data_IF_915863472844
#
_entry.id   IF_915863472844
#
_cell.length_a   1.000
_cell.length_b   1.000
_cell.length_c   1.000
_cell.angle_alpha   90.00
_cell.angle_beta   90.00
_cell.angle_gamma   90.00
#
_symmetry.space_group_name_H-M   'P 1'
#
loop_
_entity.id
_entity.type
_entity.pdbx_description
1 polymer ?
#
# COMPACT_ATOMS: atom_id res chain seq x y z
N UNK A 1 -10.96 8.46 3.92
CA UNK A 1 -11.23 9.64 3.64
C UNK A 1 -12.20 8.79 2.72
N UNK A 2 -13.35 9.69 2.09
CA UNK A 2 -13.66 9.96 0.98
C UNK A 2 -13.04 11.06 0.51
N UNK A 3 -12.48 11.01 -0.64
CA UNK A 3 -12.05 12.42 -1.80
C UNK A 3 -13.01 13.07 -1.90
N UNK A 4 -13.01 14.38 -1.49
CA UNK A 4 -14.35 15.81 -1.61
C UNK A 4 -14.03 16.13 -3.14
N UNK A 5 -14.35 15.01 -3.94
CA UNK A 5 -13.33 15.51 -5.59
C UNK A 5 -14.64 14.52 -6.33
N UNK A 6 -15.42 15.25 -7.39
CA UNK A 6 -15.93 14.95 -8.55
C UNK A 6 -15.90 13.69 -9.08
N UNK A 7 -16.35 13.31 -10.01
CA UNK A 7 -16.03 12.04 -10.79
C UNK A 7 -15.44 13.00 -12.35
N UNK A 8 -15.63 14.36 -12.57
CA UNK A 8 -15.41 15.07 -13.47
C UNK A 8 -14.08 15.83 -13.20
N UNK A 9 -13.90 16.42 -12.08
CA UNK A 9 -12.76 16.59 -11.48
C UNK A 9 -11.49 15.60 -11.44
N UNK A 10 -11.63 14.81 -11.35
CA UNK A 10 -10.69 13.50 -10.69
C UNK A 10 -11.05 13.03 -12.51
N UNK A 11 -11.54 12.75 -13.48
CA UNK A 11 -11.15 13.09 -14.85
C UNK A 11 -10.29 13.13 -15.81
N UNK A 12 -10.64 14.44 -15.29
CA UNK A 12 -9.72 16.07 -15.93
C UNK A 12 -8.60 15.80 -15.58
N UNK A 13 -8.23 15.58 -14.11
CA UNK A 13 -6.62 15.53 -13.70
C UNK A 13 -5.74 14.33 -13.68
N UNK A 14 -6.41 13.43 -14.45
CA UNK A 14 -5.56 11.57 -14.60
C UNK A 14 -6.04 11.97 -16.40
N UNK A 15 -6.34 13.05 -16.71
CA UNK A 15 -6.62 12.53 -18.46
C UNK A 15 -7.48 11.61 -18.94
N UNK A 16 -8.68 11.37 -18.50
CA UNK A 16 -9.42 10.27 -19.19
C UNK A 16 -10.69 10.99 -19.22
N UNK A 17 -11.92 10.34 -19.58
CA UNK A 17 -13.13 10.41 -19.69
C UNK A 17 -14.18 10.27 -18.31
N UNK A 18 -14.74 11.19 -18.21
CA UNK A 18 -15.75 10.61 -16.66
C UNK A 18 -15.90 9.33 -17.35
N UNK A 19 -16.53 8.78 -18.40
CA UNK A 19 -17.66 7.72 -18.67
C UNK A 19 -16.36 6.47 -18.70
N UNK A 20 -15.22 6.65 -18.96
CA UNK A 20 -14.21 5.86 -18.26
C UNK A 20 -13.73 5.74 -17.19
N UNK A 21 -13.74 6.19 -16.55
CA UNK A 21 -13.38 6.67 -14.87
C UNK A 21 -15.06 5.76 -14.69
N UNK A 22 -16.31 6.08 -14.44
CA UNK A 22 -17.31 5.69 -14.45
C UNK A 22 -17.16 3.94 -14.14
N UNK A 23 -16.68 3.70 -15.79
CA UNK A 23 -16.89 2.14 -15.93
C UNK A 23 -15.95 1.14 -14.98
N UNK A 24 -14.46 1.76 -14.67
CA UNK A 24 -13.82 1.79 -13.56
C UNK A 24 -14.09 1.57 -12.37
N UNK A 25 -15.12 2.23 -11.96
CA UNK A 25 -15.81 1.95 -10.52
C UNK A 25 -16.66 0.78 -10.79
N UNK A 26 -17.34 1.23 -11.45
CA UNK A 26 -18.39 0.74 -11.57
C UNK A 26 -18.80 -0.61 -12.39
N UNK A 27 -18.46 -0.84 -13.48
CA UNK A 27 -18.01 -1.76 -14.29
C UNK A 27 -17.42 -2.91 -14.34
N UNK A 28 -16.38 -2.89 -13.41
CA UNK A 28 -14.99 -3.49 -13.55
C UNK A 28 -14.32 -3.71 -14.30
N UNK A 29 -14.05 -2.54 -15.26
CA UNK A 29 -13.62 -2.42 -16.31
C UNK A 29 -11.92 -2.03 -15.77
N UNK A 30 -10.42 -2.44 -16.08
CA UNK A 30 -9.46 -2.72 -16.20
C UNK A 30 -8.77 -1.35 -16.39
N UNK A 31 -7.82 -0.64 -15.78
CA UNK A 31 -7.26 0.84 -16.09
C UNK A 31 -6.10 0.10 -16.91
N UNK A 32 -5.42 0.60 -17.71
CA UNK A 32 -4.32 0.72 -17.98
C UNK A 32 -3.51 0.85 -16.90
N UNK A 33 -1.87 0.85 -16.97
CA UNK A 33 -0.95 0.64 -15.54
C UNK A 33 -0.67 2.17 -15.54
N UNK A 34 -0.46 3.10 -16.27
CA UNK A 34 -0.67 4.51 -16.59
C UNK A 34 -1.79 4.96 -15.74
N UNK A 35 -2.77 4.78 -16.17
CA UNK A 35 -4.12 5.59 -15.53
C UNK A 35 -4.64 4.87 -14.21
N UNK A 36 -4.23 3.68 -13.84
CA UNK A 36 -3.84 2.81 -12.67
C UNK A 36 -2.57 3.88 -11.37
N UNK A 37 -1.68 4.51 -12.00
CA UNK A 37 -0.66 4.99 -11.52
C UNK A 37 -1.67 6.14 -11.27
N UNK A 38 -1.84 7.41 -11.56
CA UNK A 38 -2.29 8.42 -11.81
C UNK A 38 -3.61 8.32 -10.99
N UNK A 39 -4.50 7.82 -10.54
CA UNK A 39 -5.64 7.44 -10.25
C UNK A 39 -5.36 7.14 -8.37
N UNK A 40 -4.41 6.15 -7.96
CA UNK A 40 -3.54 5.93 -6.83
C UNK A 40 -2.58 7.38 -6.07
N UNK A 41 -2.28 7.79 -7.21
CA UNK A 41 -1.23 9.25 -6.84
C UNK A 41 -2.46 10.37 -6.25
N UNK A 42 -3.14 10.69 -7.17
CA UNK A 42 -4.17 11.53 -7.19
C UNK A 42 -5.17 11.48 -6.09
N UNK A 43 -6.00 9.92 -5.74
CA UNK A 43 -6.68 9.59 -4.76
C UNK A 43 -5.91 9.62 -3.17
N UNK A 44 -4.42 9.56 -3.27
CA UNK A 44 -3.80 9.27 -2.41
C UNK A 44 -3.71 7.94 -1.42
N UNK A 45 -4.38 7.07 -2.62
CA UNK A 45 -4.56 5.29 -2.14
C UNK A 45 -3.44 5.00 -1.80
N UNK A 46 -3.05 4.20 -0.79
CA UNK A 46 -2.15 3.20 -0.31
C UNK A 46 -2.33 1.98 -1.03
N UNK A 47 -1.14 1.89 -2.13
CA UNK A 47 -1.16 0.79 -3.03
C UNK A 47 -1.11 -0.32 -2.92
N UNK A 48 -0.53 -0.58 -1.51
CA UNK A 48 -0.82 -2.17 -1.13
C UNK A 48 -2.64 -2.39 -0.41
N UNK A 49 -3.41 -1.56 -0.36
CA UNK A 49 -4.67 -1.88 -0.41
C UNK A 49 -5.22 -2.37 -1.32
N UNK A 50 -4.41 -1.90 -2.88
CA UNK A 50 -5.17 -2.16 -4.62
C UNK A 50 -4.65 -3.51 -4.37
N UNK A 51 -3.13 -3.48 -4.43
CA UNK A 51 -2.54 -4.97 -4.64
C UNK A 51 -2.72 -6.41 -3.76
N UNK A 52 -2.88 -5.69 -2.76
CA UNK A 52 -2.70 -6.93 -1.33
C UNK A 52 -3.94 -6.76 -0.44
N UNK A 53 -5.13 -6.66 -1.21
CA UNK A 53 -6.26 -6.07 -0.01
C UNK A 53 -6.85 -7.23 0.65
N UNK A 54 -5.81 -8.21 1.25
CA UNK A 54 -5.63 -9.36 2.33
C UNK A 54 -4.51 -8.74 3.63
N UNK A 55 -4.30 -8.10 3.11
CA UNK A 55 -2.92 -7.55 4.28
C UNK A 55 -4.02 -6.51 5.09
N UNK A 56 -3.87 -6.39 6.37
CA UNK A 56 -4.57 -5.39 7.38
C UNK A 56 -4.24 -4.28 7.43
N UNK A 57 -4.97 -3.79 6.79
CA UNK A 57 -4.95 -2.01 6.83
C UNK A 57 -4.30 -1.03 7.84
N UNK A 58 -2.65 -0.79 7.67
CA UNK A 58 -2.24 0.57 7.94
C UNK A 58 -2.13 0.44 10.15
N UNK A 59 -2.55 -0.52 10.27
CA UNK A 59 -2.44 0.09 11.87
C UNK A 59 -1.85 -1.94 12.18
N UNK A 60 -1.18 -2.99 11.42
CA UNK A 60 -0.60 -4.24 11.18
C UNK A 60 0.63 -3.80 12.60
N UNK A 61 1.14 -4.65 13.85
CA UNK A 61 2.40 -4.27 14.61
C UNK A 61 3.65 -4.25 13.68
N UNK A 62 3.34 -4.48 12.03
CA UNK A 62 4.57 -5.17 11.11
C UNK A 62 4.74 -3.20 10.77
N UNK A 63 3.87 -2.57 10.76
CA UNK A 63 3.82 -1.40 10.29
C UNK A 63 4.51 -0.13 11.27
N UNK A 64 3.91 -0.30 12.07
CA UNK A 64 4.24 0.33 13.50
C UNK A 64 5.70 0.21 13.45
N UNK A 65 6.28 -1.34 13.60
CA UNK A 65 7.54 -2.02 14.18
C UNK A 65 8.77 -0.65 12.52
N UNK A 66 7.81 -0.81 11.30
CA UNK A 66 8.91 -0.21 10.53
C UNK A 66 8.94 1.19 10.49
N UNK A 67 8.33 1.73 11.05
CA UNK A 67 8.42 3.56 10.84
C UNK A 67 8.91 3.09 12.54
N UNK A 68 9.36 2.69 13.55
CA UNK A 68 9.94 2.73 14.38
C UNK A 68 11.73 2.43 13.93
N UNK A 69 11.66 1.58 13.36
CA UNK A 69 13.34 1.14 12.26
C UNK A 69 13.54 2.63 11.40
N UNK A 70 12.82 3.36 10.88
CA UNK A 70 13.15 4.58 10.03
C UNK A 70 14.22 5.73 11.44
N UNK A 71 13.61 5.52 12.74
CA UNK A 71 14.41 6.30 13.32
C UNK A 71 15.81 5.78 14.13
N UNK A 72 16.05 4.57 13.78
CA UNK A 72 17.55 3.67 14.39
C UNK A 72 18.48 4.54 13.44
N UNK A 73 19.68 4.78 14.09
CA UNK A 73 21.11 4.47 13.71
C UNK A 73 21.84 3.46 13.40
N UNK A 74 22.78 3.43 12.72
CA UNK A 74 23.47 2.05 12.04
C UNK A 74 23.14 1.00 13.15
N UNK A 75 23.98 1.16 14.06
CA UNK A 75 24.43 0.57 15.24
C UNK A 75 23.07 -0.30 16.02
N UNK A 76 22.07 0.97 16.28
CA UNK A 76 20.53 0.19 16.62
C UNK A 76 20.30 -0.97 15.65
N UNK A 77 20.52 -0.37 14.33
CA UNK A 77 20.07 -1.54 13.15
C UNK A 77 20.40 -2.77 13.41
N UNK A 78 21.86 -2.74 13.38
CA UNK A 78 22.86 -4.05 13.35
C UNK A 78 22.38 -4.58 15.01
N UNK A 79 22.13 -4.04 15.85
CA UNK A 79 21.42 -5.10 16.90
C UNK A 79 20.52 -5.70 16.39
N UNK A 80 19.29 -4.86 16.19
CA UNK A 80 17.63 -5.42 15.66
C UNK A 80 17.86 -6.52 14.77
N UNK A 81 19.02 -6.30 13.54
CA UNK A 81 18.81 -7.11 12.40
C UNK A 81 19.41 -8.61 13.57
N UNK A 82 20.64 -8.54 14.34
CA UNK A 82 21.09 -9.61 14.71
C UNK A 82 19.73 -10.66 15.49
N UNK A 83 18.86 -9.66 16.59
CA UNK A 83 17.72 -10.00 16.72
C UNK A 83 16.64 -10.68 16.37
N UNK A 84 16.64 -10.42 15.15
CA UNK A 84 15.18 -10.57 14.17
C UNK A 84 16.10 -11.75 13.72
N UNK A 85 17.34 -11.90 12.88
CA UNK A 85 17.79 -13.42 13.06
C UNK A 85 18.00 -14.77 13.70
N UNK A 86 18.08 -13.98 15.30
CA UNK A 86 18.14 -15.22 16.09
C UNK A 86 16.71 -15.86 16.41
N UNK A 87 15.61 -14.51 16.25
CA UNK A 87 14.28 -15.09 16.57
C UNK A 87 14.01 -15.99 15.36
N UNK A 88 14.12 -15.72 13.99
CA UNK A 88 13.78 -16.82 13.04
C UNK A 88 14.65 -18.41 13.53
N UNK A 89 15.70 -17.82 13.45
CA UNK A 89 16.52 -19.44 13.89
C UNK A 89 15.93 -20.20 14.82
N UNK A 90 15.57 -19.59 16.21
CA UNK A 90 14.70 -20.17 17.03
C UNK A 90 13.37 -20.82 17.16
N UNK A 91 12.71 -20.45 15.72
CA UNK A 91 11.27 -20.72 15.49
C UNK A 91 11.07 -22.28 15.71
N UNK A 92 10.32 -23.06 16.24
CA UNK A 92 10.41 -24.52 16.00
C UNK A 92 10.15 -24.47 14.49
N UNK A 93 11.01 -25.72 14.20
CA UNK A 93 11.11 -26.46 12.64
C UNK A 93 9.16 -27.01 12.65
N UNK A 94 7.60 -26.37 11.89
CA UNK A 94 7.07 -27.26 11.86
C UNK A 94 7.45 -28.81 11.22
N UNK A 95 7.01 -29.19 12.27
CA UNK A 95 7.46 -30.61 11.61
C UNK A 95 6.28 -31.18 10.34
N UNK A 96 6.54 -31.10 8.95
CA UNK A 96 6.25 -31.33 8.13
C UNK A 96 5.78 -33.00 8.38
#
# INVERSE_FOLDING_TARGET
>A
MRADITMETLAERVDITERYLYRIENEGKKPSFDVLYKLIRELAIPADSIFYPEKPSKDSEIENLVRMLYGCNERSMEIIKATVKATLESQPKEQS
#
